data_IF_668755671340
#
_entry.id   IF_668755671340
#
_cell.length_a   1.000
_cell.length_b   1.000
_cell.length_c   1.000
_cell.angle_alpha   90.00
_cell.angle_beta   90.00
_cell.angle_gamma   90.00
#
_symmetry.space_group_name_H-M   'P 1'
#
loop_
_entity.id
_entity.type
_entity.pdbx_description
1 polymer ?
#
# COMPACT_ATOMS: atom_id res chain seq x y z
N UNK A 1 6.20 -14.52 7.78
CA UNK A 1 6.21 -13.86 8.86
C UNK A 1 7.17 -12.72 8.87
N UNK A 2 6.26 -11.24 9.23
CA UNK A 2 6.83 -9.90 9.01
C UNK A 2 7.51 -9.87 10.37
N UNK A 3 8.67 -9.33 10.40
CA UNK A 3 9.79 -9.33 12.01
C UNK A 3 9.09 -8.37 12.57
N UNK A 4 9.38 -8.54 14.19
CA UNK A 4 8.72 -7.76 15.43
C UNK A 4 8.94 -6.36 15.30
N UNK A 5 10.25 -6.03 14.94
CA UNK A 5 10.75 -5.05 14.57
C UNK A 5 10.47 -4.29 13.79
N UNK A 6 10.02 -4.89 12.60
CA UNK A 6 9.61 -4.20 11.61
C UNK A 6 8.11 -3.74 11.89
N UNK A 7 7.02 -4.14 12.67
CA UNK A 7 6.16 -4.15 13.07
C UNK A 7 5.57 -2.63 14.25
N UNK A 8 6.92 -2.58 14.59
CA UNK A 8 7.37 -1.36 15.54
C UNK A 8 7.67 -0.46 14.56
N UNK A 9 7.98 -0.13 13.44
CA UNK A 9 8.42 0.86 12.92
C UNK A 9 9.69 0.85 12.02
N UNK A 10 11.00 0.11 13.06
CA UNK A 10 11.94 -0.04 12.91
C UNK A 10 12.56 -1.04 11.67
N UNK A 11 13.43 -0.13 11.22
CA UNK A 11 14.51 -1.01 10.34
C UNK A 11 15.39 -1.63 10.29
N UNK A 12 16.61 -2.68 10.03
CA UNK A 12 18.08 -3.14 10.04
C UNK A 12 18.61 -2.78 8.86
N UNK A 13 18.14 -3.47 7.65
CA UNK A 13 19.01 -3.29 6.78
C UNK A 13 17.67 -2.96 5.58
N UNK A 14 18.35 -2.18 4.85
CA UNK A 14 17.35 -1.15 3.91
C UNK A 14 17.87 -1.41 2.64
N UNK A 15 17.12 -1.98 1.43
CA UNK A 15 17.58 -2.16 0.04
C UNK A 15 17.26 -0.64 -0.62
N UNK A 16 18.36 -0.25 -0.93
CA UNK A 16 18.26 1.31 -1.78
C UNK A 16 18.15 0.72 -3.61
N UNK A 17 17.69 0.82 -4.21
CA UNK A 17 18.17 0.33 -5.90
C UNK A 17 18.55 1.68 -6.45
N UNK A 18 19.74 1.46 -6.94
CA UNK A 18 20.11 2.29 -7.66
C UNK A 18 20.05 2.13 -9.21
N UNK A 19 20.30 3.42 -10.06
CA UNK A 19 20.44 3.47 -11.49
C UNK A 19 21.06 4.81 -12.30
N UNK A 20 21.84 5.83 -11.38
CA UNK A 20 22.67 6.64 -11.63
C UNK A 20 21.71 7.85 -11.90
N UNK A 21 20.36 7.66 -11.74
CA UNK A 21 18.96 8.81 -12.36
C UNK A 21 19.17 9.85 -10.88
N UNK A 22 18.74 11.09 -11.07
CA UNK A 22 18.36 11.69 -10.17
C UNK A 22 17.46 11.16 -9.26
N UNK A 23 16.38 10.64 -9.61
CA UNK A 23 15.20 9.56 -8.64
C UNK A 23 15.96 8.52 -8.04
N UNK A 24 16.68 7.91 -8.54
CA UNK A 24 17.45 6.60 -7.44
C UNK A 24 18.90 7.55 -6.27
N UNK A 25 19.45 8.90 -7.21
CA UNK A 25 20.25 9.41 -5.78
C UNK A 25 19.10 10.03 -4.95
N UNK A 26 17.92 10.55 -5.47
CA UNK A 26 17.15 10.88 -3.66
C UNK A 26 16.53 9.64 -3.25
N UNK A 27 16.08 8.65 -3.52
CA UNK A 27 16.28 7.20 -3.10
C UNK A 27 16.84 7.18 -1.82
N UNK A 28 18.71 7.06 -2.72
CA UNK A 28 19.54 7.01 -1.62
C UNK A 28 19.65 7.80 -0.67
N UNK A 29 19.72 9.20 -0.91
CA UNK A 29 19.91 9.71 0.55
C UNK A 29 18.78 10.29 1.17
N UNK A 30 17.31 9.37 0.84
CA UNK A 30 15.83 9.28 1.89
C UNK A 30 16.83 7.94 2.68
N UNK A 31 16.89 6.77 2.10
CA UNK A 31 17.44 5.79 2.63
C UNK A 31 18.45 6.09 3.86
N UNK A 32 19.61 6.46 3.37
CA UNK A 32 20.73 7.28 4.52
C UNK A 32 20.05 8.06 5.37
N UNK A 33 19.75 9.40 5.60
CA UNK A 33 18.12 10.00 6.20
C UNK A 33 17.35 8.97 7.23
N UNK A 34 17.27 8.10 6.76
CA UNK A 34 16.50 7.34 7.60
C UNK A 34 17.19 6.65 8.25
N UNK A 35 18.48 5.75 7.81
CA UNK A 35 19.30 4.83 8.17
C UNK A 35 20.03 5.05 9.61
N UNK A 36 20.33 6.48 9.75
CA UNK A 36 21.15 7.03 10.03
C UNK A 36 20.77 7.53 11.53
N UNK A 37 19.45 7.70 11.96
CA UNK A 37 18.91 7.93 13.54
C UNK A 37 18.70 6.43 13.84
N UNK A 38 18.17 5.34 12.89
CA UNK A 38 18.12 4.43 13.24
C UNK A 38 18.95 2.98 13.34
N UNK A 39 20.52 3.42 13.15
CA UNK A 39 21.45 2.71 13.22
C UNK A 39 21.35 1.12 12.03
N UNK A 40 20.71 1.57 11.01
CA UNK A 40 20.04 0.66 10.08
C UNK A 40 21.26 0.81 8.83
N UNK A 41 21.68 -0.37 8.60
CA UNK A 41 22.63 -1.18 6.91
C UNK A 41 21.89 -0.53 5.81
N UNK A 42 22.42 0.32 4.99
CA UNK A 42 21.82 0.69 3.55
C UNK A 42 22.89 -0.58 2.83
N UNK A 43 21.65 -1.10 1.90
CA UNK A 43 22.49 -1.98 1.06
C UNK A 43 22.04 -1.26 -0.58
N UNK A 44 23.15 -1.05 -0.98
CA UNK A 44 22.87 -0.36 -2.95
C UNK A 44 22.90 -1.64 -3.45
N UNK A 45 21.40 -1.50 -4.26
CA UNK A 45 21.68 -2.55 -5.11
C UNK A 45 21.33 -2.27 -6.98
N UNK A 46 22.31 -2.04 -8.30
CA UNK A 46 22.00 -2.10 -9.33
C UNK A 46 21.59 -3.44 -9.85
N UNK A 47 21.09 -3.35 -10.47
CA UNK A 47 20.83 -4.20 -11.73
C UNK A 47 21.23 -3.93 -13.04
N UNK A 48 21.93 -4.49 -13.94
CA UNK A 48 22.15 -4.34 -15.31
C UNK A 48 21.31 -5.79 -16.10
N UNK A 49 21.87 -5.33 -17.57
CA UNK A 49 21.28 -6.23 -18.55
C UNK A 49 21.67 -6.59 -19.37
N UNK A 50 23.15 -7.52 -19.18
CA UNK A 50 24.13 -7.59 -20.17
C UNK A 50 23.23 -8.11 -21.56
N UNK A 51 22.56 -9.29 -20.96
CA UNK A 51 21.92 -10.89 -21.74
C UNK A 51 20.67 -10.17 -22.31
N UNK A 52 20.25 -9.11 -22.08
CA UNK A 52 19.27 -8.24 -22.89
C UNK A 52 19.72 -7.98 -24.35
N UNK A 53 20.98 -7.14 -23.77
CA UNK A 53 21.90 -6.83 -25.09
C UNK A 53 22.37 -7.72 -26.03
N UNK A 54 22.58 -8.66 -25.70
CA UNK A 54 22.83 -10.06 -26.25
C UNK A 54 21.73 -11.05 -27.12
N UNK A 55 20.86 -10.36 -26.73
CA UNK A 55 19.71 -11.23 -27.34
C UNK A 55 19.33 -9.86 -28.37
N UNK A 56 19.36 -8.94 -28.56
CA UNK A 56 19.17 -8.12 -29.43
C UNK A 56 20.05 -7.65 -30.46
N UNK A 57 21.46 -8.09 -30.32
CA UNK A 57 22.85 -8.30 -31.10
C UNK A 57 22.20 -9.50 -31.88
N UNK A 58 21.78 -10.75 -31.27
CA UNK A 58 21.67 -12.21 -32.11
C UNK A 58 20.15 -11.51 -32.81
N UNK A 59 19.56 -10.77 -32.78
CA UNK A 59 17.96 -10.59 -33.52
C UNK A 59 18.29 -9.41 -34.76
N UNK A 60 19.23 -8.99 -34.63
CA UNK A 60 19.82 -8.04 -35.67
C UNK A 60 20.92 -8.50 -36.51
N UNK A 61 21.29 -9.49 -36.55
CA UNK A 61 22.07 -10.45 -37.19
C UNK A 61 21.68 -10.87 -38.37
N UNK A 62 20.41 -10.98 -39.18
CA UNK A 62 19.97 -11.22 -40.23
C UNK A 62 20.12 -10.10 -41.07
N UNK A 63 20.22 -8.78 -40.40
CA UNK A 63 20.34 -7.34 -40.95
C UNK A 63 21.36 -7.10 -41.93
N UNK A 64 22.46 -7.93 -41.28
CA UNK A 64 23.97 -7.25 -41.32
C UNK A 64 24.10 -7.50 -42.62
N UNK A 65 25.23 -6.87 -43.71
CA UNK A 65 25.78 -6.80 -45.12
C UNK A 65 26.05 -8.21 -45.22
N UNK A 66 25.90 -8.25 -46.66
CA UNK A 66 25.96 -10.26 -47.48
C UNK A 66 27.46 -9.95 -47.66
N UNK A 67 28.25 -10.62 -46.97
CA UNK A 67 29.65 -10.74 -46.63
C UNK A 67 30.39 -10.96 -45.55
N UNK A 68 29.48 -11.27 -44.15
CA UNK A 68 30.26 -11.69 -43.13
C UNK A 68 30.12 -13.14 -42.92
N UNK A 69 31.25 -14.20 -42.68
CA UNK A 69 31.22 -15.54 -42.34
C UNK A 69 30.94 -15.79 -41.53
N UNK A 70 30.03 -16.99 -41.13
CA UNK A 70 29.63 -17.09 -39.78
C UNK A 70 30.93 -17.71 -38.17
N UNK A 71 32.11 -17.74 -39.10
CA UNK A 71 33.13 -17.87 -37.93
C UNK A 71 33.63 -15.74 -37.70
N UNK A 72 33.54 -15.09 -38.34
CA UNK A 72 33.28 -13.40 -37.81
C UNK A 72 32.19 -13.11 -37.54
N UNK A 73 30.89 -13.77 -37.61
CA UNK A 73 29.74 -13.85 -36.36
C UNK A 73 30.08 -13.77 -35.09
N UNK A 74 30.81 -15.21 -35.08
CA UNK A 74 30.76 -15.73 -34.09
C UNK A 74 32.31 -15.24 -33.14
N UNK A 75 33.04 -14.86 -33.94
CA UNK A 75 34.44 -13.77 -33.34
C UNK A 75 33.83 -12.35 -32.74
N UNK A 76 32.42 -11.82 -33.58
CA UNK A 76 32.47 -10.73 -33.27
C UNK A 76 31.43 -10.98 -32.14
N UNK A 77 30.42 -11.66 -31.71
CA UNK A 77 29.53 -12.29 -30.65
C UNK A 77 30.58 -12.22 -29.43
N UNK A 78 31.70 -13.16 -29.44
CA UNK A 78 32.05 -13.23 -28.21
C UNK A 78 33.15 -12.04 -27.70
N UNK A 79 33.32 -11.18 -28.59
CA UNK A 79 34.17 -10.16 -28.21
C UNK A 79 33.18 -8.77 -27.70
N UNK A 80 32.28 -8.78 -28.76
CA UNK A 80 30.97 -7.56 -28.13
C UNK A 80 30.35 -8.40 -26.71
N UNK A 81 30.49 -9.68 -26.57
CA UNK A 81 29.59 -9.86 -24.83
C UNK A 81 30.86 -9.76 -24.00
N UNK A 82 31.92 -9.87 -24.16
CA UNK A 82 33.01 -9.96 -23.13
C UNK A 82 33.56 -8.20 -22.86
N UNK A 83 33.19 -7.44 -24.03
CA UNK A 83 33.57 -6.02 -23.74
C UNK A 83 32.35 -5.25 -23.37
N UNK A 84 31.02 -5.64 -23.74
CA UNK A 84 29.51 -5.56 -22.94
C UNK A 84 29.69 -5.56 -21.89
N UNK A 85 30.01 -7.27 -21.64
CA UNK A 85 29.55 -7.37 -20.42
C UNK A 85 30.59 -6.59 -19.04
N UNK A 86 32.15 -6.92 -19.28
CA UNK A 86 32.66 -5.94 -18.68
C UNK A 86 33.06 -4.25 -18.42
N UNK A 87 32.03 -3.78 -19.64
CA UNK A 87 31.62 -2.31 -19.53
C UNK A 87 30.80 -1.89 -18.69
N UNK A 88 29.72 -2.59 -19.19
CA UNK A 88 27.97 -2.20 -18.21
C UNK A 88 28.61 -2.51 -16.84
N UNK A 89 29.12 -3.74 -16.53
CA UNK A 89 29.99 -4.38 -14.70
C UNK A 89 30.64 -2.58 -14.35
N UNK A 90 31.58 -2.31 -14.86
CA UNK A 90 32.15 -1.27 -14.77
C UNK A 90 31.69 0.16 -14.61
N UNK A 91 30.79 0.13 -15.66
CA UNK A 91 29.39 1.14 -15.13
C UNK A 91 28.69 1.17 -14.18
N UNK A 92 28.19 0.10 -13.91
CA UNK A 92 27.52 -0.50 -12.80
C UNK A 92 27.82 -0.43 -11.03
N UNK A 93 29.05 -0.35 -11.30
CA UNK A 93 30.21 -0.28 -9.61
C UNK A 93 30.37 1.26 -9.76
N UNK A 94 30.50 1.88 -10.80
CA UNK A 94 30.91 3.39 -10.48
C UNK A 94 29.14 4.00 -9.90
N UNK A 95 28.20 3.34 -10.01
CA UNK A 95 26.89 3.62 -9.70
C UNK A 95 26.57 3.49 -7.94
N UNK A 96 27.39 2.51 -7.48
CA UNK A 96 27.39 2.29 -6.40
C UNK A 96 28.26 3.08 -5.65
N UNK A 97 29.66 3.44 -5.82
CA UNK A 97 30.14 4.25 -5.30
C UNK A 97 29.61 5.81 -5.14
N UNK A 98 28.91 6.09 -5.63
CA UNK A 98 27.66 6.99 -5.67
C UNK A 98 27.04 6.77 -4.39
N UNK A 99 26.59 5.98 -4.59
CA UNK A 99 25.54 6.15 -3.84
C UNK A 99 26.17 5.44 -2.24
N UNK A 100 27.40 4.66 -2.53
CA UNK A 100 28.80 4.67 -1.22
C UNK A 100 28.63 6.17 -0.90
N UNK A 101 29.24 7.12 -1.66
CA UNK A 101 29.30 8.53 -1.01
C UNK A 101 28.61 9.56 -0.25
N UNK A 102 26.85 8.96 -0.56
CA UNK A 102 25.95 9.75 0.01
C UNK A 102 26.20 8.95 1.38
N UNK A 103 26.08 7.42 1.60
CA UNK A 103 25.97 7.21 2.93
C UNK A 103 27.15 7.35 3.80
N UNK A 104 28.41 7.55 3.17
CA UNK A 104 29.71 7.60 3.54
C UNK A 104 29.30 9.14 4.37
N UNK A 105 28.97 10.18 3.55
CA UNK A 105 28.60 11.88 4.05
C UNK A 105 27.76 11.65 5.53
N UNK A 106 26.19 10.54 5.06
CA UNK A 106 25.69 10.52 6.30
C UNK A 106 26.03 9.82 7.64
N UNK A 107 27.21 8.94 7.70
CA UNK A 107 27.97 8.09 8.42
C UNK A 107 27.15 6.71 8.89
N UNK A 108 26.65 6.25 7.13
CA UNK A 108 25.69 5.21 7.45
C UNK A 108 26.31 3.88 6.67
N UNK A 109 26.49 3.14 7.28
CA UNK A 109 27.14 1.60 7.07
C UNK A 109 26.25 1.44 5.29
N UNK A 110 26.88 0.72 4.31
CA UNK A 110 26.97 0.53 2.98
C UNK A 110 27.51 -0.94 2.66
N UNK A 111 26.36 -1.39 1.62
CA UNK A 111 27.38 -2.27 0.96
C UNK A 111 26.69 -2.32 -0.12
N UNK A 112 27.52 -2.09 -1.01
CA UNK A 112 27.25 -2.28 -2.85
C UNK A 112 26.97 -3.79 -3.13
N UNK A 113 25.57 -4.45 -4.28
CA UNK A 113 25.56 -5.63 -4.58
C UNK A 113 25.52 -4.81 -6.27
N UNK A 114 25.61 -6.06 -6.94
CA UNK A 114 25.20 -6.04 -8.60
C UNK A 114 24.59 -7.47 -8.50
N UNK A 115 23.63 -7.35 -9.39
CA UNK A 115 22.55 -8.37 -10.40
C UNK A 115 22.65 -8.28 -11.83
N UNK A 116 22.67 -9.56 -12.52
CA UNK A 116 22.55 -9.61 -13.84
C UNK A 116 20.81 -9.69 -14.31
N UNK A 117 20.23 -9.16 -14.81
CA UNK A 117 18.68 -9.71 -15.08
C UNK A 117 17.73 -7.99 -15.40
N UNK A 118 16.50 -8.80 -15.52
CA UNK A 118 15.34 -7.56 -15.09
C UNK A 118 15.59 -7.17 -13.51
N UNK A 119 15.67 -5.47 -13.95
CA UNK A 119 15.44 -5.20 -12.19
C UNK A 119 14.37 -5.50 -11.29
N UNK A 120 13.06 -5.21 -11.73
CA UNK A 120 11.98 -5.58 -11.03
C UNK A 120 12.52 -6.92 -10.37
N UNK A 121 12.56 -8.02 -11.05
CA UNK A 121 12.61 -10.03 -10.80
C UNK A 121 13.90 -9.65 -9.64
N UNK A 122 14.81 -8.94 -10.09
CA UNK A 122 16.30 -8.86 -8.68
C UNK A 122 15.87 -8.01 -7.58
N UNK A 123 15.51 -6.54 -7.82
CA UNK A 123 15.33 -6.42 -6.45
C UNK A 123 14.43 -7.18 -6.32
N UNK A 124 12.78 -7.93 -6.21
CA UNK A 124 12.09 -8.74 -5.45
C UNK A 124 12.86 -9.95 -5.14
N UNK A 125 13.89 -10.73 -5.96
CA UNK A 125 14.56 -11.43 -5.41
C UNK A 125 15.46 -11.08 -4.47
N UNK A 126 16.18 -10.14 -4.49
CA UNK A 126 16.96 -9.74 -3.57
C UNK A 126 16.29 -9.69 -2.13
N UNK A 127 15.40 -8.60 -2.00
CA UNK A 127 14.20 -8.80 -0.87
C UNK A 127 13.80 -9.73 -0.55
N UNK A 128 13.74 -10.80 -1.11
CA UNK A 128 13.08 -12.37 -0.63
C UNK A 128 14.31 -12.77 0.29
N UNK A 129 15.50 -12.63 -0.79
CA UNK A 129 16.94 -13.24 -0.37
C UNK A 129 17.60 -13.84 1.15
N UNK A 130 18.23 -12.10 1.16
CA UNK A 130 18.33 -10.96 1.93
C UNK A 130 17.53 -10.86 3.16
N UNK A 131 16.04 -11.30 3.26
CA UNK A 131 15.03 -10.83 4.30
C UNK A 131 14.87 -9.42 4.54
N UNK A 132 15.08 -8.44 3.88
CA UNK A 132 15.31 -7.54 3.85
C UNK A 132 14.44 -6.43 4.20
N UNK A 133 14.02 -5.49 5.29
CA UNK A 133 13.17 -4.89 5.68
C UNK A 133 12.48 -3.70 5.13
N UNK A 134 13.16 -2.97 4.04
CA UNK A 134 12.82 -1.79 3.13
C UNK A 134 13.05 -1.79 2.15
N UNK A 135 12.05 -1.66 0.74
CA UNK A 135 12.83 -1.03 0.00
C UNK A 135 13.15 -0.32 -0.64
N UNK A 136 13.77 0.73 -0.90
CA UNK A 136 13.80 2.14 -1.12
C UNK A 136 14.34 2.53 -2.75
N UNK A 137 13.46 3.37 -3.59
CA UNK A 137 12.97 3.74 -5.02
C UNK A 137 12.48 4.71 -5.21
N UNK A 138 13.17 5.40 -6.36
CA UNK A 138 12.94 6.78 -6.95
C UNK A 138 11.01 5.99 -7.42
N UNK A 139 10.28 6.91 -7.24
CA UNK A 139 9.46 6.95 -8.27
C UNK A 139 9.72 6.48 -9.97
N UNK A 140 10.71 7.14 -10.11
CA UNK A 140 10.72 7.19 -11.39
C UNK A 140 12.38 6.96 -11.82
N UNK A 141 12.90 6.50 -13.05
CA UNK A 141 14.54 6.35 -13.01
C UNK A 141 14.66 6.73 -14.51
N UNK A 142 15.98 6.03 -14.82
CA UNK A 142 16.64 6.51 -16.36
C UNK A 142 15.34 6.94 -17.40
N UNK A 143 14.78 5.80 -17.75
CA UNK A 143 13.81 5.78 -18.42
C UNK A 143 12.34 7.00 -18.31
N UNK A 144 12.50 7.79 -17.52
CA UNK A 144 11.36 8.38 -17.35
C UNK A 144 11.08 9.59 -18.66
N UNK A 145 9.82 10.03 -19.05
CA UNK A 145 9.15 10.29 -19.90
C UNK A 145 8.72 12.08 -19.15
N UNK A 146 8.43 13.23 -20.10
CA UNK A 146 8.17 14.14 -19.66
C UNK A 146 6.23 13.81 -18.78
N UNK A 147 5.56 12.88 -19.03
CA UNK A 147 4.29 12.64 -18.23
C UNK A 147 4.55 11.20 -17.39
N UNK A 148 5.52 10.81 -17.03
CA UNK A 148 5.62 9.36 -16.23
C UNK A 148 5.28 10.21 -14.90
N UNK A 149 3.89 9.19 -14.44
CA UNK A 149 3.65 9.02 -13.08
C UNK A 149 4.50 8.78 -11.56
N UNK A 150 4.94 7.24 -11.87
CA UNK A 150 5.74 6.45 -11.84
C UNK A 150 6.50 5.20 -12.72
N UNK A 151 7.56 4.78 -12.53
CA UNK A 151 8.45 3.72 -13.31
C UNK A 151 7.91 2.56 -13.25
N UNK A 152 7.76 1.61 -14.24
CA UNK A 152 7.28 0.34 -14.36
C UNK A 152 8.07 -0.08 -13.86
N UNK A 153 9.69 -0.29 -12.98
CA UNK A 153 9.88 -0.83 -11.92
C UNK A 153 9.26 -0.81 -10.76
N UNK A 154 9.36 0.41 -10.62
CA UNK A 154 8.74 0.97 -8.97
C UNK A 154 7.71 0.23 -8.70
N UNK A 155 6.68 0.33 -9.83
CA UNK A 155 4.95 -0.21 -10.27
C UNK A 155 5.08 -1.50 -9.32
N UNK A 156 5.91 -2.57 -10.50
CA UNK A 156 5.96 -3.91 -10.28
C UNK A 156 6.58 -4.44 -8.70
N UNK A 157 7.89 -3.55 -8.32
CA UNK A 157 8.18 -3.46 -6.55
C UNK A 157 7.42 -3.19 -5.72
N UNK A 158 6.60 -2.70 -6.37
CA UNK A 158 4.69 -2.03 -4.72
C UNK A 158 3.93 -3.49 -4.68
N UNK A 159 4.04 -3.71 -5.96
CA UNK A 159 3.19 -4.77 -5.90
C UNK A 159 3.72 -5.94 -5.52
N UNK A 160 4.80 -6.31 -5.67
CA UNK A 160 5.80 -7.66 -5.70
C UNK A 160 6.24 -8.03 -4.47
N UNK A 161 6.93 -7.26 -4.15
CA UNK A 161 7.69 -7.05 -2.73
C UNK A 161 7.26 -7.77 -1.51
N UNK A 162 8.30 -8.60 -0.87
CA UNK A 162 7.64 -9.09 0.77
C UNK A 162 7.62 -8.76 1.87
N UNK A 163 8.12 -6.63 1.44
CA UNK A 163 8.74 -5.92 2.80
C UNK A 163 7.83 -4.60 2.33
N UNK A 164 8.18 -3.65 3.35
CA UNK A 164 7.70 -2.55 3.23
C UNK A 164 8.40 -2.15 2.00
N UNK A 165 7.76 -0.83 1.13
CA UNK A 165 8.00 0.02 0.38
C UNK A 165 8.09 1.30 0.15
N UNK A 166 8.96 2.07 -0.04
CA UNK A 166 9.38 3.23 -0.26
C UNK A 166 9.57 3.93 -1.43
N UNK A 167 8.35 4.35 -1.57
CA UNK A 167 8.71 5.73 -3.10
C UNK A 167 9.33 6.82 -2.90
N UNK A 168 10.29 7.17 -2.64
CA UNK A 168 10.80 8.35 -2.85
C UNK A 168 10.77 9.32 -3.78
N UNK A 169 10.28 10.46 -3.58
CA UNK A 169 10.33 11.61 -4.58
C UNK A 169 10.64 12.95 -3.98
N UNK A 170 11.30 13.72 -5.05
CA UNK A 170 12.02 14.63 -4.89
C UNK A 170 11.29 15.67 -4.40
N UNK A 171 10.22 15.69 -3.66
CA UNK A 171 9.12 16.45 -3.24
C UNK A 171 9.53 17.70 -2.68
N UNK A 172 9.31 19.10 -2.46
CA UNK A 172 9.67 20.17 -1.74
C UNK A 172 10.46 20.05 -1.17
N UNK A 173 12.00 20.85 -1.15
CA UNK A 173 12.99 20.63 -0.27
C UNK A 173 12.38 21.05 1.22
N UNK A 174 11.54 21.85 1.64
CA UNK A 174 10.97 22.50 2.32
C UNK A 174 9.92 21.78 2.79
N UNK A 175 9.45 20.56 2.48
CA UNK A 175 8.02 19.48 3.05
C UNK A 175 8.58 19.50 4.74
N UNK A 176 7.65 19.65 5.25
CA UNK A 176 7.59 19.03 7.13
C UNK A 176 6.37 18.35 7.14
N UNK A 177 6.33 17.46 8.09
CA UNK A 177 5.47 16.14 8.34
C UNK A 177 5.41 15.22 7.91
N UNK A 178 4.66 14.38 8.75
CA UNK A 178 4.57 12.98 8.02
C UNK A 178 2.82 12.16 8.58
N UNK A 179 2.03 12.07 7.23
CA UNK A 179 0.80 11.71 7.17
C UNK A 179 0.71 10.32 7.25
N UNK A 180 0.09 9.83 8.42
CA UNK A 180 -0.44 8.35 8.49
C UNK A 180 -1.56 8.38 7.70
N UNK A 181 -2.01 7.72 6.58
CA UNK A 181 -3.22 7.10 6.30
C UNK A 181 -4.28 5.98 7.53
N UNK A 182 -5.13 6.51 8.03
CA UNK A 182 -6.00 5.33 8.74
C UNK A 182 -7.42 5.14 8.45
N UNK A 183 -7.16 3.43 7.94
CA UNK A 183 -8.78 3.22 7.81
C UNK A 183 -9.10 2.06 9.17
N UNK A 184 -8.50 1.95 10.15
CA UNK A 184 -9.24 1.44 11.27
C UNK A 184 -8.41 -0.41 11.07
N UNK A 185 -8.08 -0.53 9.60
CA UNK A 185 -7.18 -1.80 9.77
C UNK A 185 -6.25 -2.07 10.19
N UNK A 186 -5.43 -3.25 10.79
CA UNK A 186 -4.40 -3.66 11.34
C UNK A 186 -3.52 -2.91 10.59
N UNK A 187 -3.07 -3.08 8.93
CA UNK A 187 -2.24 -2.50 8.29
C UNK A 187 -1.80 -0.80 8.52
N UNK A 188 -3.27 -0.53 8.51
CA UNK A 188 -3.00 1.21 8.99
C UNK A 188 -2.49 1.59 10.10
N UNK A 189 -2.85 0.47 11.46
CA UNK A 189 -2.20 0.93 12.49
C UNK A 189 -0.44 0.72 12.90
N UNK A 190 -0.46 -0.59 11.68
CA UNK A 190 1.09 -0.60 11.38
C UNK A 190 1.95 0.45 11.04
N UNK A 191 1.19 0.80 10.01
CA UNK A 191 1.57 2.49 9.07
C UNK A 191 1.68 3.39 9.88
N UNK A 192 0.64 3.98 10.74
CA UNK A 192 0.83 4.90 11.72
C UNK A 192 2.48 4.53 12.92
N UNK A 193 2.79 3.38 13.20
CA UNK A 193 3.87 2.91 14.27
C UNK A 193 4.82 3.23 13.47
N UNK A 194 5.28 2.75 11.91
CA UNK A 194 5.98 3.55 10.76
C UNK A 194 6.27 5.04 10.45
N UNK A 195 4.84 5.24 10.56
CA UNK A 195 4.99 6.97 10.09
C UNK A 195 5.65 7.78 11.82
N UNK A 196 5.92 7.24 12.70
CA UNK A 196 5.83 7.76 14.42
C UNK A 196 7.48 7.98 13.69
N UNK A 197 8.14 6.25 13.56
CA UNK A 197 9.16 6.30 13.79
C UNK A 197 10.29 7.32 12.66
N UNK A 198 9.24 7.41 11.62
CA UNK A 198 9.65 7.95 10.78
C UNK A 198 9.56 9.90 11.27
N UNK A 199 8.91 10.28 11.81
CA UNK A 199 8.76 11.29 12.37
C UNK A 199 9.80 11.72 13.70
N UNK A 200 10.08 10.79 14.05
CA UNK A 200 11.10 10.91 15.09
C UNK A 200 12.43 11.05 14.27
N UNK A 201 12.56 9.79 13.63
CA UNK A 201 13.94 9.90 12.78
C UNK A 201 14.08 11.44 12.20
N UNK A 202 13.41 12.15 11.56
CA UNK A 202 13.41 13.33 10.89
C UNK A 202 13.00 14.68 11.59
N UNK A 203 12.80 14.53 12.92
CA UNK A 203 11.84 15.40 13.56
C UNK A 203 11.27 16.12 13.16
N UNK A 204 9.88 15.66 12.03
CA UNK A 204 8.45 16.11 12.08
C UNK A 204 7.28 15.68 12.91
N UNK A 205 6.65 16.52 13.01
CA UNK A 205 5.59 16.58 13.35
C UNK A 205 4.20 14.93 12.62
N UNK A 206 3.72 14.52 13.45
CA UNK A 206 2.95 13.28 12.71
C UNK A 206 1.27 13.83 13.01
N UNK A 207 0.59 13.58 11.87
CA UNK A 207 -0.72 13.63 11.57
C UNK A 207 -1.72 12.01 10.77
N UNK A 208 -2.07 11.75 12.06
CA UNK A 208 -3.25 10.87 11.19
C UNK A 208 -4.21 11.25 10.68
N UNK A 209 -4.73 10.64 9.29
CA UNK A 209 -5.98 11.37 8.30
C UNK A 209 -6.48 9.75 8.02
N UNK A 210 -7.76 9.76 8.43
CA UNK A 210 -8.95 9.23 7.70
C UNK A 210 -10.30 9.56 6.84
N UNK A 211 -10.65 9.12 6.00
CA UNK A 211 -11.55 9.62 5.22
C UNK A 211 -12.79 8.53 4.68
N UNK A 212 -13.90 8.85 4.70
CA UNK A 212 -15.04 8.14 4.31
C UNK A 212 -15.70 9.09 3.52
N UNK A 213 -16.24 8.16 2.54
CA UNK A 213 -17.36 8.18 1.40
C UNK A 213 -18.88 8.24 1.73
N UNK A 214 -19.58 9.35 1.93
CA UNK A 214 -20.98 9.37 2.78
C UNK A 214 -21.31 8.88 1.15
N UNK A 215 -21.50 9.47 -0.02
CA UNK A 215 -21.75 9.38 -1.38
C UNK A 215 -21.58 8.13 -1.77
N UNK A 216 -21.18 7.08 -1.72
CA UNK A 216 -20.70 6.03 -2.37
C UNK A 216 -21.78 4.92 -2.00
N UNK A 217 -22.79 4.76 -1.11
CA UNK A 217 -24.03 4.36 -0.97
C UNK A 217 -25.17 4.50 -1.96
N UNK A 218 -24.99 6.72 -1.65
CA UNK A 218 -26.12 6.84 -2.76
C UNK A 218 -25.82 6.51 -4.53
N UNK A 219 -24.45 6.24 -5.07
CA UNK A 219 -24.33 6.41 -6.21
C UNK A 219 -24.24 5.01 -6.39
N UNK A 220 -23.91 4.06 -5.89
CA UNK A 220 -24.46 3.00 -6.10
C UNK A 220 -25.98 2.13 -6.06
N UNK A 221 -26.58 2.38 -5.06
CA UNK A 221 -27.90 2.89 -5.23
C UNK A 221 -28.73 3.23 -6.24
N UNK A 222 -28.34 4.70 -6.81
CA UNK A 222 -28.56 4.97 -7.73
C UNK A 222 -28.43 4.39 -9.37
N UNK A 223 -27.60 3.78 -9.40
CA UNK A 223 -26.81 2.45 -10.81
C UNK A 223 -27.78 1.38 -10.52
N UNK A 224 -28.09 0.96 -9.26
CA UNK A 224 -28.68 -0.43 -9.19
C UNK A 224 -30.71 -0.26 -9.39
N UNK A 225 -31.02 1.18 -8.93
CA UNK A 225 -32.48 1.44 -9.15
C UNK A 225 -32.49 1.62 -10.86
N UNK A 226 -31.65 1.59 -11.23
CA UNK A 226 -31.51 1.95 -13.24
C UNK A 226 -31.89 0.80 -13.65
N UNK A 227 -31.46 -0.52 -13.16
CA UNK A 227 -31.67 -1.49 -13.79
C UNK A 227 -32.92 -2.61 -13.57
N UNK A 228 -33.21 -2.27 -11.68
CA UNK A 228 -34.44 -2.99 -11.70
C UNK A 228 -35.39 -2.66 -12.25
N UNK A 229 -36.86 -3.63 -12.98
CA UNK A 229 -37.86 -3.22 -12.64
C UNK A 229 -39.09 -2.52 -11.79
N UNK A 230 -39.62 -1.95 -12.18
CA UNK A 230 -40.87 -0.78 -11.65
C UNK A 230 -41.17 -1.68 -10.34
N UNK A 231 -41.75 -2.65 -10.62
CA UNK A 231 -41.87 -3.88 -9.67
C UNK A 231 -41.00 -4.13 -8.19
N UNK A 232 -40.03 -4.20 -9.28
CA UNK A 232 -38.67 -4.66 -8.29
C UNK A 232 -38.47 -3.19 -7.11
N UNK A 233 -38.67 -2.11 -8.08
CA UNK A 233 -38.39 -1.10 -6.97
C UNK A 233 -39.21 -0.42 -6.44
N UNK A 234 -40.32 -0.43 -6.15
CA UNK A 234 -41.69 -0.65 -5.32
C UNK A 234 -41.71 -1.44 -4.19
N UNK A 235 -41.14 -2.66 -4.70
CA UNK A 235 -40.98 -3.95 -3.38
C UNK A 235 -39.46 -3.27 -2.01
N UNK A 236 -39.07 -2.51 -2.98
CA UNK A 236 -37.12 -1.46 -2.47
C UNK A 236 -37.29 -0.52 -1.71
N UNK A 237 -38.43 -0.30 -1.50
CA UNK A 237 -39.14 1.24 -0.90
C UNK A 237 -37.97 2.30 -0.70
N UNK A 238 -37.12 2.77 -2.21
CA UNK A 238 -36.17 3.27 -2.52
C UNK A 238 -36.08 4.56 -1.59
N UNK A 239 -37.35 5.33 -1.99
CA UNK A 239 -37.13 7.07 -1.22
C UNK A 239 -37.05 6.64 0.62
N UNK A 240 -37.54 5.78 1.14
CA UNK A 240 -37.46 5.55 2.57
C UNK A 240 -35.95 5.22 2.99
N UNK A 241 -35.78 4.42 2.37
CA UNK A 241 -34.27 3.58 2.16
C UNK A 241 -32.82 4.86 2.06
N UNK A 242 -33.26 5.69 1.15
CA UNK A 242 -32.37 6.68 0.50
C UNK A 242 -32.22 7.75 1.80
N UNK A 243 -33.41 7.81 2.27
CA UNK A 243 -33.56 8.94 3.79
C UNK A 243 -33.09 8.45 4.56
N UNK A 244 -33.35 6.81 5.17
CA UNK A 244 -32.46 6.33 6.51
C UNK A 244 -31.04 6.64 6.36
N UNK A 245 -30.20 5.75 4.92
CA UNK A 245 -28.93 5.79 4.47
C UNK A 245 -28.71 7.52 4.45
N UNK A 246 -29.01 8.49 4.87
CA UNK A 246 -28.56 9.63 4.61
C UNK A 246 -28.49 9.97 5.94
N UNK A 247 -29.29 10.06 6.84
CA UNK A 247 -29.29 9.81 8.07
C UNK A 247 -28.55 8.85 9.17
N UNK A 248 -28.41 8.19 9.23
CA UNK A 248 -28.35 7.15 10.14
C UNK A 248 -26.71 6.66 9.44
N UNK A 249 -26.41 6.58 8.17
CA UNK A 249 -24.68 5.92 7.96
C UNK A 249 -23.87 6.79 7.50
N UNK A 250 -24.54 8.26 7.47
CA UNK A 250 -22.99 9.69 7.39
C UNK A 250 -22.82 9.92 8.44
N UNK A 251 -23.55 9.78 9.56
CA UNK A 251 -23.21 10.20 10.93
C UNK A 251 -22.87 8.82 11.33
N UNK A 252 -22.96 7.72 11.23
CA UNK A 252 -22.90 6.58 11.64
C UNK A 252 -21.23 6.18 11.49
N UNK A 253 -21.29 6.16 9.66
CA UNK A 253 -19.37 5.91 9.02
C UNK A 253 -18.63 7.16 9.95
N UNK A 254 -18.99 8.66 10.58
CA UNK A 254 -18.67 9.75 10.83
C UNK A 254 -17.95 8.89 11.97
N UNK A 255 -18.80 8.74 12.71
CA UNK A 255 -18.62 8.52 14.27
C UNK A 255 -17.24 7.45 14.08
N UNK A 256 -17.57 6.31 13.14
CA UNK A 256 -16.69 5.03 13.33
C UNK A 256 -14.97 5.31 12.84
N UNK A 257 -15.33 6.11 11.88
CA UNK A 257 -13.79 6.73 11.61
C UNK A 257 -13.33 7.74 12.85
N UNK A 258 -13.73 8.44 13.40
CA UNK A 258 -13.24 8.98 14.39
C UNK A 258 -13.14 8.44 15.49
N UNK A 259 -13.77 7.18 15.98
CA UNK A 259 -13.02 5.96 16.55
C UNK A 259 -12.27 6.00 16.25
N UNK A 260 -11.95 5.44 15.01
CA UNK A 260 -10.43 4.60 14.72
C UNK A 260 -9.00 5.66 14.63
N UNK A 261 -9.66 7.16 14.42
CA UNK A 261 -8.59 8.35 15.00
C UNK A 261 -8.12 8.63 16.12
N UNK A 262 -9.26 8.26 17.56
CA UNK A 262 -9.20 8.19 18.84
C UNK A 262 -8.10 6.69 18.95
N UNK A 263 -8.36 5.91 18.32
CA UNK A 263 -7.72 4.47 18.44
C UNK A 263 -6.14 5.19 17.51
N UNK A 264 -5.96 5.42 16.94
CA UNK A 264 -4.77 5.89 16.44
C UNK A 264 -4.17 6.78 17.63
N UNK A 265 -4.50 8.09 17.93
CA UNK A 265 -4.12 8.80 18.89
C UNK A 265 -3.75 8.13 20.37
N UNK A 266 -4.28 7.19 20.64
CA UNK A 266 -3.78 6.50 22.13
C UNK A 266 -3.11 5.41 21.66
N UNK A 267 -2.38 4.79 20.63
CA UNK A 267 -1.74 3.80 19.81
C UNK A 267 -0.05 4.79 20.02
N UNK A 268 -0.22 6.41 19.47
CA UNK A 268 0.32 7.38 19.06
C UNK A 268 1.44 8.10 20.73
N UNK A 269 0.13 8.11 21.44
CA UNK A 269 0.49 8.35 23.01
C UNK A 269 0.95 7.39 24.13
N UNK A 270 0.85 6.06 23.65
CA UNK A 270 1.10 4.68 24.12
C UNK A 270 2.93 4.79 24.02
N UNK A 271 2.97 5.48 22.73
CA UNK A 271 5.03 5.47 22.40
C UNK A 271 5.30 7.02 22.24
N UNK A 272 4.45 7.50 23.40
CA UNK A 272 5.16 8.96 24.12
C UNK A 272 5.00 10.21 22.78
N UNK A 273 3.91 9.53 21.69
CA UNK A 273 3.72 11.01 20.27
C UNK A 273 2.56 11.81 20.95
N UNK A 274 2.27 12.81 20.65
CA UNK A 274 1.14 13.91 20.61
C UNK A 274 1.13 14.02 18.87
N UNK A 275 -0.16 13.39 18.52
CA UNK A 275 -0.22 13.28 16.96
C UNK A 275 -1.76 14.55 16.67
N UNK A 276 -1.63 15.08 15.61
CA UNK A 276 -2.96 15.61 15.01
C UNK A 276 -3.71 14.66 14.39
N UNK A 277 -4.98 14.44 14.40
CA UNK A 277 -6.10 14.02 13.78
C UNK A 277 -7.01 14.52 12.88
N UNK A 278 -6.88 14.22 11.65
CA UNK A 278 -7.77 14.59 10.77
C UNK A 278 -8.87 13.82 10.05
N UNK A 279 -10.33 14.20 9.92
CA UNK A 279 -10.85 13.44 9.84
C UNK A 279 -11.56 13.97 7.93
N UNK A 280 -11.50 13.40 6.65
CA UNK A 280 -12.02 13.66 5.49
C UNK A 280 -13.20 13.28 5.09
N UNK A 281 -13.74 14.28 4.39
CA UNK A 281 -15.34 13.80 3.64
C UNK A 281 -14.70 13.63 2.17
N UNK A 282 -15.31 12.61 1.64
CA UNK A 282 -15.59 12.47 -0.24
C UNK A 282 -14.74 10.92 -0.52
N UNK A 283 -14.31 10.24 -1.66
CA UNK A 283 -13.37 9.38 -2.00
C UNK A 283 -12.33 9.28 -1.24
N UNK A 284 -11.99 8.40 -0.23
CA UNK A 284 -10.35 8.20 0.33
C UNK A 284 -8.63 7.99 -0.38
N UNK A 285 -8.82 8.19 -1.24
CA UNK A 285 -7.71 8.20 -2.28
C UNK A 285 -7.81 9.93 -2.88
N UNK A 286 -8.55 10.14 -3.02
CA UNK A 286 -8.72 11.38 -3.81
C UNK A 286 -9.15 12.72 -2.50
N UNK A 287 -9.48 12.97 -1.49
CA UNK A 287 -9.61 13.36 -0.47
C UNK A 287 -8.76 13.24 0.12
N UNK A 288 -7.56 11.97 0.19
CA UNK A 288 -6.50 12.18 1.10
C UNK A 288 -5.35 12.81 0.11
N UNK A 289 -5.37 12.47 -1.36
CA UNK A 289 -4.45 13.29 -2.14
C UNK A 289 -4.51 14.58 -2.32
N UNK A 290 -5.80 15.53 -1.79
CA UNK A 290 -6.12 17.06 -1.94
C UNK A 290 -5.67 17.51 -0.83
N UNK A 291 -5.36 16.55 0.26
CA UNK A 291 -5.24 16.60 1.78
C UNK A 291 -3.38 17.22 1.68
N UNK A 292 -3.21 15.91 1.10
CA UNK A 292 -1.76 16.09 0.92
C UNK A 292 -1.11 17.14 0.11
N UNK A 293 -1.56 17.95 -0.72
CA UNK A 293 -1.78 19.30 -1.49
C UNK A 293 -1.63 20.06 -0.95
N UNK A 294 -2.12 20.58 0.09
CA UNK A 294 -2.80 21.51 0.55
C UNK A 294 -1.73 21.51 2.35
N UNK A 295 -1.30 19.97 2.69
CA UNK A 295 -0.09 20.19 3.74
C UNK A 295 1.17 20.15 3.57
N UNK A 296 1.35 19.81 2.46
CA UNK A 296 2.99 19.74 1.97
C UNK A 296 3.51 18.58 2.58
N UNK A 297 2.93 17.67 3.34
CA UNK A 297 4.39 16.81 4.08
C UNK A 297 5.40 16.23 3.48
N UNK A 298 6.42 15.75 3.98
CA UNK A 298 7.60 15.23 3.06
C UNK A 298 7.12 13.59 2.71
N UNK A 299 6.18 12.90 3.81
CA UNK A 299 5.99 11.71 3.95
C UNK A 299 4.52 11.58 3.87
N UNK A 300 3.99 10.42 3.10
CA UNK A 300 2.99 9.93 3.30
C UNK A 300 2.96 8.68 3.66
N UNK A 301 2.25 8.03 5.15
CA UNK A 301 2.62 6.13 5.16
C UNK A 301 0.99 5.94 4.96
N UNK A 302 0.88 5.11 4.07
CA UNK A 302 -0.44 4.12 3.81
C UNK A 302 0.21 2.03 4.49
N UNK A 303 -1.34 1.53 4.82
CA UNK A 303 -0.89 0.31 5.06
C UNK A 303 -1.23 -0.16 3.03
N UNK A 304 -0.40 -1.60 2.78
CA UNK A 304 -1.07 -1.89 1.77
C UNK A 304 -1.94 -2.44 1.14
N UNK A 305 -2.74 -2.97 2.52
CA UNK A 305 -4.35 -3.26 2.19
C UNK A 305 -4.94 -2.25 3.13
N UNK A 306 -5.77 -2.37 2.94
CA UNK A 306 -7.09 -1.76 3.86
C UNK A 306 -8.22 -2.84 4.41
N UNK A 307 -9.64 -2.02 5.07
CA UNK A 307 -10.78 -3.15 5.75
C UNK A 307 -10.77 -3.74 4.74
N UNK A 308 -11.29 -3.12 3.24
CA UNK A 308 -11.69 -3.68 1.58
C UNK A 308 -10.66 -4.61 1.30
N UNK A 309 -9.89 -5.42 1.64
CA UNK A 309 -8.83 -6.31 1.25
C UNK A 309 -9.67 -7.45 1.28
N UNK A 310 -9.70 -7.99 -0.15
CA UNK A 310 -9.92 -9.56 -0.73
C UNK A 310 -8.82 -10.57 -0.55
N UNK A 311 -8.83 -12.08 -1.03
CA UNK A 311 -8.09 -12.61 -1.41
C UNK A 311 -7.53 -12.45 -2.90
N UNK A 312 -6.62 -12.49 -3.05
CA UNK A 312 -5.67 -12.73 -4.49
C UNK A 312 -5.50 -11.18 -4.89
N UNK A 313 -5.80 -10.06 -3.93
CA UNK A 313 -5.37 -8.50 -3.96
C UNK A 313 -3.93 -8.57 -4.26
N UNK A 314 -3.07 -7.48 -4.61
CA UNK A 314 -1.92 -7.45 -4.74
C UNK A 314 -1.70 -6.06 -3.61
N UNK A 315 -2.79 -5.08 -4.22
CA UNK A 315 -2.10 -3.79 -3.63
C UNK A 315 -3.18 -3.30 -3.10
N UNK A 316 -3.82 -2.38 -2.40
CA UNK A 316 -4.99 -1.43 -1.98
C UNK A 316 -5.05 -0.36 -3.15
N UNK A 317 -6.21 -0.16 -3.60
CA UNK A 317 -6.61 1.54 -4.40
C UNK A 317 -6.25 2.24 -3.78
N UNK A 318 -6.43 2.75 -2.61
CA UNK A 318 -5.79 3.46 -2.01
C UNK A 318 -3.97 3.71 -2.13
N UNK A 319 -3.71 2.87 -1.60
CA UNK A 319 -2.02 3.33 -1.20
C UNK A 319 -1.76 2.78 -2.48
N UNK A 320 -2.31 2.47 -3.82
CA UNK A 320 -1.62 2.31 -5.19
C UNK A 320 -1.59 3.80 -5.75
N UNK A 321 -3.06 4.60 -5.30
CA UNK A 321 -3.33 5.95 -6.10
C UNK A 321 -2.38 6.88 -5.18
N UNK A 322 -2.28 6.60 -4.24
CA UNK A 322 -0.94 7.64 -3.28
C UNK A 322 0.25 7.57 -3.72
N UNK A 323 0.76 6.18 -3.70
CA UNK A 323 2.07 5.49 -4.55
C UNK A 323 2.30 6.13 -5.97
N UNK A 324 1.42 6.27 -6.89
CA UNK A 324 1.06 6.86 -8.25
C UNK A 324 1.40 8.63 -8.25
N UNK A 325 0.46 8.78 -7.10
CA UNK A 325 -0.13 10.81 -7.28
C UNK A 325 0.20 11.34 -6.33
N UNK A 326 0.74 10.94 -5.09
CA UNK A 326 0.97 11.66 -4.17
C UNK A 326 2.69 12.29 -4.93
N UNK A 327 2.60 13.88 -4.24
CA UNK A 327 3.60 14.65 -4.74
C UNK A 327 5.02 14.70 -3.99
N UNK A 328 4.69 13.96 -2.25
CA UNK A 328 5.55 13.57 -1.53
C UNK A 328 5.72 11.90 -1.51
N UNK A 329 7.00 11.63 -0.34
CA UNK A 329 7.64 10.43 -1.12
C UNK A 329 6.75 9.38 -0.18
N UNK A 330 6.50 8.46 -0.75
CA UNK A 330 5.26 7.43 -0.12
C UNK A 330 5.86 6.25 0.66
N UNK A 331 5.61 5.86 1.73
CA UNK A 331 5.64 4.16 1.98
C UNK A 331 4.69 3.42 2.05
N UNK A 332 5.10 2.38 1.90
CA UNK A 332 3.56 1.07 1.62
C UNK A 332 4.18 0.62 2.74
N UNK A 333 3.40 0.14 4.05
CA UNK A 333 3.81 -0.83 4.30
C UNK A 333 3.02 -2.24 4.37
N UNK A 334 3.89 -3.03 4.57
CA UNK A 334 3.46 -4.50 3.96
C UNK A 334 3.40 -5.77 5.23
N UNK A 335 1.72 -5.27 5.88
CA UNK A 335 1.60 -5.88 7.29
C UNK A 335 2.05 -7.57 7.41
N UNK A 336 2.09 -7.56 8.79
CA UNK A 336 2.38 -8.78 8.80
C UNK A 336 0.44 -10.25 7.93
N UNK A 337 0.58 -11.15 7.90
CA UNK A 337 -0.42 -11.85 6.97
C UNK A 337 -1.65 -12.30 8.90
N UNK A 338 -0.66 -12.32 10.01
CA UNK A 338 -1.14 -12.58 11.09
C UNK A 338 -2.52 -11.49 11.58
N UNK A 339 -2.42 -10.42 11.18
CA UNK A 339 -3.19 -9.11 11.57
C UNK A 339 -4.12 -8.57 10.60
N UNK A 340 -3.43 -9.43 9.44
CA UNK A 340 -4.71 -9.06 8.36
C UNK A 340 -6.41 -10.02 8.63
N UNK A 341 -6.26 -10.74 9.52
CA UNK A 341 -7.33 -11.41 10.24
C UNK A 341 -8.30 -11.29 11.16
N UNK A 342 -7.65 -10.14 12.11
CA UNK A 342 -8.35 -9.45 13.38
C UNK A 342 -8.83 -8.14 13.58
N UNK A 343 -10.36 -7.58 13.23
CA UNK A 343 -10.53 -6.62 13.29
C UNK A 343 -9.95 -6.13 14.92
N UNK A 344 -9.47 -5.33 15.29
CA UNK A 344 -8.97 -5.09 16.76
C UNK A 344 -10.15 -3.87 16.85
N UNK A 345 -11.10 -4.55 17.33
CA UNK A 345 -12.17 -3.75 17.58
C UNK A 345 -13.48 -4.62 18.36
N UNK A 346 -13.25 -5.54 19.37
CA UNK A 346 -14.49 -6.88 19.50
C UNK A 346 -14.10 -7.10 20.71
N UNK A 347 -14.16 -5.93 21.30
CA UNK A 347 -14.64 -6.12 22.85
C UNK A 347 -16.13 -6.15 22.99
N UNK A 348 -16.30 -7.82 22.73
CA UNK A 348 -17.84 -7.67 22.89
C UNK A 348 -19.44 -7.85 22.20
N UNK A 349 -18.75 -8.36 20.83
CA UNK A 349 -20.11 -8.94 19.70
C UNK A 349 -19.97 -10.03 19.98
N UNK A 350 -20.72 -10.90 21.16
CA UNK A 350 -20.81 -12.64 20.86
C UNK A 350 -21.28 -12.72 19.90
N UNK A 351 -21.02 -13.45 19.16
CA UNK A 351 -21.94 -14.00 17.96
C UNK A 351 -22.91 -14.75 18.59
N UNK A 352 -24.03 -14.95 18.30
CA UNK A 352 -25.16 -15.78 18.88
C UNK A 352 -25.16 -17.11 18.05
N UNK A 353 -25.05 -18.43 18.37
CA UNK A 353 -25.27 -19.23 17.88
C UNK A 353 -26.51 -19.45 16.85
N UNK A 354 -26.78 -19.95 15.62
CA UNK A 354 -28.24 -19.81 14.49
C UNK A 354 -28.28 -21.23 14.81
N UNK A 355 -30.08 -21.51 15.06
CA UNK A 355 -30.48 -22.97 14.36
C UNK A 355 -30.60 -23.18 13.22
N UNK A 356 -30.26 -24.02 12.50
CA UNK A 356 -30.51 -24.57 11.30
C UNK A 356 -31.57 -23.87 10.38
N UNK A 357 -33.07 -23.74 11.15
CA UNK A 357 -33.37 -23.20 10.71
C UNK A 357 -34.22 -21.98 10.34
N UNK A 358 -33.38 -21.18 11.55
CA UNK A 358 -32.91 -19.54 11.34
C UNK A 358 -31.69 -19.18 9.87
N UNK A 359 -30.91 -20.49 9.74
CA UNK A 359 -29.88 -19.96 8.28
C UNK A 359 -30.87 -20.38 7.56
N UNK A 360 -31.63 -21.08 7.45
CA UNK A 360 -32.78 -21.61 6.42
C UNK A 360 -32.79 -20.57 6.12
N UNK A 361 -33.82 -19.18 6.89
CA UNK A 361 -34.39 -18.09 6.54
C UNK A 361 -33.66 -17.14 5.93
N UNK A 362 -32.50 -16.87 5.68
CA UNK A 362 -31.21 -16.50 5.16
C UNK A 362 -31.07 -17.02 3.77
N UNK A 363 -31.29 -18.25 3.04
CA UNK A 363 -31.26 -18.80 2.01
C UNK A 363 -31.67 -18.09 0.65
N UNK A 364 -32.67 -17.15 0.56
CA UNK A 364 -33.13 -16.43 0.06
C UNK A 364 -32.45 -14.50 -0.70
N UNK A 365 -31.68 -14.51 0.72
CA UNK A 365 -30.75 -13.65 0.49
C UNK A 365 -29.57 -13.74 -0.11
N UNK A 366 -29.04 -12.55 -1.22
CA UNK A 366 -27.77 -12.77 -2.21
C UNK A 366 -26.80 -13.26 -0.83
N UNK A 367 -25.76 -13.35 -1.47
CA UNK A 367 -24.50 -13.69 -1.28
C UNK A 367 -24.10 -12.75 -0.46
N UNK A 368 -23.76 -11.73 -1.15
CA UNK A 368 -23.25 -10.41 -0.56
C UNK A 368 -24.16 -9.71 -0.04
N UNK A 369 -25.40 -9.73 0.54
CA UNK A 369 -26.51 -9.12 1.46
C UNK A 369 -26.45 -10.24 2.65
N UNK A 370 -26.21 -11.30 2.88
CA UNK A 370 -26.31 -12.31 4.09
C UNK A 370 -25.47 -11.83 5.16
N UNK A 371 -24.14 -11.49 5.04
CA UNK A 371 -23.00 -11.11 6.16
C UNK A 371 -24.07 -9.38 6.86
N UNK A 372 -24.42 -8.80 5.75
CA UNK A 372 -25.58 -7.97 6.69
C UNK A 372 -26.87 -7.93 7.19
N UNK A 373 -27.38 -8.84 6.83
CA UNK A 373 -28.81 -9.19 7.25
C UNK A 373 -28.60 -9.95 8.95
N UNK A 374 -27.55 -10.78 8.67
CA UNK A 374 -27.26 -12.26 9.70
C UNK A 374 -26.69 -10.85 11.30
N UNK A 375 -25.77 -9.91 11.28
CA UNK A 375 -25.38 -9.11 12.08
C UNK A 375 -26.67 -8.04 12.35
N UNK A 376 -27.62 -7.48 11.80
CA UNK A 376 -28.38 -6.81 12.31
C UNK A 376 -29.69 -7.62 12.84
N UNK A 377 -29.19 -8.98 12.56
CA UNK A 377 -30.40 -9.95 13.23
C UNK A 377 -29.80 -10.42 14.69
N UNK A 378 -28.51 -11.04 14.60
CA UNK A 378 -27.83 -10.59 15.93
C UNK A 378 -27.93 -9.73 16.87
N UNK A 379 -27.94 -8.44 15.93
CA UNK A 379 -27.50 -6.93 17.11
C UNK A 379 -29.17 -7.06 17.73
N UNK A 380 -30.13 -7.32 16.57
CA UNK A 380 -32.05 -7.77 17.44
C UNK A 380 -32.29 -8.89 18.57
N UNK A 381 -31.54 -9.45 18.10
CA UNK A 381 -31.69 -10.84 19.19
C UNK A 381 -30.58 -10.72 20.80
N UNK A 382 -29.78 -9.65 20.33
CA UNK A 382 -28.44 -9.28 21.76
C UNK A 382 -29.46 -7.96 22.21
N UNK A 383 -29.83 -6.82 21.65
CA UNK A 383 -31.08 -6.09 22.33
C UNK A 383 -32.11 -6.98 23.23
N UNK A 384 -32.61 -7.70 22.85
CA UNK A 384 -33.61 -8.92 23.16
C UNK A 384 -33.59 -9.76 24.17
N UNK A 385 -32.00 -9.61 24.43
CA UNK A 385 -31.26 -10.66 25.56
C UNK A 385 -30.99 -12.13 24.75
N UNK A 386 -31.15 -12.52 23.71
CA UNK A 386 -31.67 -13.89 23.36
C UNK A 386 -30.22 -14.71 23.16
N UNK A 387 -30.07 -15.69 24.13
CA UNK A 387 -28.84 -16.47 23.57
C UNK A 387 -28.55 -16.82 22.67
N UNK A 388 -29.24 -16.93 21.31
CA UNK A 388 -29.35 -18.06 20.09
C UNK A 388 -30.33 -17.11 19.27
N UNK A 389 -29.89 -17.58 17.97
CA UNK A 389 -30.70 -16.43 16.75
C UNK A 389 -31.65 -17.70 16.38
N UNK A 390 -32.79 -18.15 16.67
CA UNK A 390 -33.90 -18.63 16.27
C UNK A 390 -34.83 -18.08 14.95
N UNK A 391 -35.39 -19.02 14.17
CA UNK A 391 -35.74 -18.70 13.08
C UNK A 391 -37.47 -17.54 13.37
N UNK A 392 -37.91 -17.89 14.81
CA UNK A 392 -39.23 -16.79 15.05
C UNK A 392 -37.60 -15.51 15.21
N UNK A 393 -36.58 -15.21 15.72
CA UNK A 393 -36.23 -13.90 16.09
C UNK A 393 -36.05 -13.58 14.57
N UNK A 394 -35.17 -13.99 13.80
CA UNK A 394 -35.43 -13.91 12.43
C UNK A 394 -36.83 -12.93 11.90
N UNK A 395 -37.73 -13.78 12.07
CA UNK A 395 -38.37 -13.00 11.69
C UNK A 395 -39.35 -11.51 12.21
N UNK A 396 -39.24 -11.91 13.81
CA UNK A 396 -39.54 -10.49 14.73
C UNK A 396 -38.40 -9.37 14.14
N UNK A 397 -37.18 -9.68 13.67
CA UNK A 397 -36.14 -9.17 13.66
C UNK A 397 -36.56 -8.05 11.93
N UNK A 398 -36.99 -9.04 11.35
CA UNK A 398 -37.63 -8.49 9.57
C UNK A 398 -38.97 -7.61 10.13
N UNK A 399 -39.80 -7.95 10.75
CA UNK A 399 -40.97 -6.84 11.10
C UNK A 399 -41.02 -5.69 11.63
N UNK A 400 -39.42 -5.80 12.33
CA UNK A 400 -39.04 -4.25 13.32
C UNK A 400 -38.67 -3.59 12.61
N UNK A 401 -37.45 -4.24 11.57
CA UNK A 401 -37.00 -3.68 10.10
C UNK A 401 -37.09 -3.38 9.35
N UNK A 402 -38.49 -3.79 9.15
CA UNK A 402 -38.90 -3.41 8.03
C UNK A 402 -38.69 -4.12 6.74
N UNK A 403 -37.76 -5.44 6.53
CA UNK A 403 -37.54 -5.88 5.12
C UNK A 403 -38.23 -6.88 4.78
#
# INVERSE_FOLDING_TARGET
>A
MQKPWVADGRYRSILAAVDNSMHSEHAVRTAASLAAPLGSTVVGFHVYAARLHETRFIQMEPALPRGYSDHERRRQREAHESLIAKGLRLISESYLERAHAVCAEAGVAFEGRLAEGRNYEQIIREARSTDCDLVVLGALGLGARRRSLIGSVCERVLRAAPCDVLVARNGREAAQGVVAAVDGSACAYEALAHALTIGEAFGQPVEAVAAYDPQFHVVAFRRLARVLSDEAAAVFRFKEQEQLHAEIIDQGLRRLYEGYLRQAAHLAAARGHQIRTTLLTGKPSQSLLDHLERRRPRFVVAGRFGQHATEGLDIGSTAENLARLAACSVLVVSASADVAAKPVDAEAERQLPWTPDAVARLEPVSTFGRGVVQRAVESYAQRCGQAEVTAEIVDQAREALGW
#
